data_IF_957443630222
#
_entry.id   IF_957443630222
#
_cell.length_a   1.000
_cell.length_b   1.000
_cell.length_c   1.000
_cell.angle_alpha   90.00
_cell.angle_beta   90.00
_cell.angle_gamma   90.00
#
_symmetry.space_group_name_H-M   'P 1'
#
loop_
_entity.id
_entity.type
_entity.pdbx_description
1 polymer ?
#
# COMPACT_ATOMS: atom_id res chain seq x y z
N UNK A 1 -29.40 -2.37 -38.48
CA UNK A 1 -29.10 -3.54 -38.18
C UNK A 1 -29.54 -3.59 -37.14
N UNK A 2 -31.21 -3.76 -36.63
CA UNK A 2 -31.79 -2.87 -35.56
C UNK A 2 -32.97 -4.12 -35.64
N UNK A 3 -32.35 -5.45 -35.76
CA UNK A 3 -34.13 -6.40 -36.15
C UNK A 3 -33.75 -8.03 -35.15
N UNK A 4 -32.68 -8.00 -34.31
CA UNK A 4 -32.59 -9.03 -33.35
C UNK A 4 -32.90 -8.93 -31.95
N UNK A 5 -32.32 -7.92 -31.40
CA UNK A 5 -32.69 -7.34 -29.93
C UNK A 5 -34.41 -7.42 -29.80
N UNK A 6 -35.19 -6.80 -30.97
CA UNK A 6 -36.69 -6.47 -30.61
C UNK A 6 -37.31 -8.26 -30.58
N UNK A 7 -37.01 -9.04 -30.66
CA UNK A 7 -37.38 -10.41 -30.83
C UNK A 7 -37.03 -11.23 -29.62
N UNK A 8 -36.74 -10.85 -28.57
CA UNK A 8 -36.59 -11.47 -27.56
C UNK A 8 -37.66 -11.23 -26.14
N UNK A 9 -38.39 -12.41 -25.66
CA UNK A 9 -39.34 -12.46 -24.84
C UNK A 9 -38.60 -12.36 -23.78
N UNK A 10 -40.10 -11.45 -22.97
CA UNK A 10 -39.53 -10.29 -22.01
C UNK A 10 -38.46 -11.06 -21.05
N UNK A 11 -38.91 -12.48 -20.62
CA UNK A 11 -38.03 -12.92 -19.34
C UNK A 11 -36.58 -13.79 -19.91
N UNK A 12 -36.42 -13.66 -21.33
CA UNK A 12 -34.88 -13.71 -21.91
C UNK A 12 -34.00 -12.27 -21.93
N UNK A 13 -35.38 -11.62 -22.20
CA UNK A 13 -34.56 -10.25 -21.85
C UNK A 13 -33.90 -9.80 -20.33
N UNK A 14 -34.83 -10.15 -19.38
CA UNK A 14 -34.66 -10.10 -17.98
C UNK A 14 -33.36 -10.85 -17.22
N UNK A 15 -32.97 -12.12 -18.11
CA UNK A 15 -31.84 -13.18 -18.07
C UNK A 15 -30.99 -13.01 -18.57
N UNK A 16 -30.76 -11.72 -19.73
CA UNK A 16 -29.29 -11.38 -20.24
C UNK A 16 -29.33 -10.10 -19.73
N UNK A 17 -30.31 -9.06 -19.22
CA UNK A 17 -29.73 -8.36 -18.02
C UNK A 17 -29.18 -8.54 -17.06
N UNK A 18 -29.99 -9.47 -16.37
CA UNK A 18 -29.06 -10.31 -15.22
C UNK A 18 -27.98 -10.51 -14.99
N UNK A 19 -27.99 -12.01 -16.14
CA UNK A 19 -26.73 -12.09 -16.13
C UNK A 19 -25.52 -11.02 -16.70
N UNK A 20 -26.13 -9.68 -17.67
CA UNK A 20 -24.79 -8.99 -18.17
C UNK A 20 -24.77 -8.20 -16.50
N UNK A 21 -25.63 -8.33 -15.59
CA UNK A 21 -25.40 -7.17 -14.67
C UNK A 21 -24.59 -8.02 -13.57
N UNK A 22 -24.93 -9.24 -13.25
CA UNK A 22 -24.15 -10.15 -12.83
C UNK A 22 -22.70 -10.21 -13.02
N UNK A 23 -22.37 -9.81 -14.49
CA UNK A 23 -20.80 -9.90 -15.33
C UNK A 23 -20.13 -8.65 -15.10
N UNK A 24 -20.70 -7.32 -14.45
CA UNK A 24 -20.49 -6.18 -14.24
C UNK A 24 -19.97 -6.01 -12.86
N UNK A 25 -19.60 -6.88 -12.07
CA UNK A 25 -19.50 -6.55 -10.50
C UNK A 25 -17.91 -7.17 -10.22
N UNK A 26 -16.92 -6.11 -10.55
CA UNK A 26 -15.59 -7.07 -11.09
C UNK A 26 -15.40 -7.69 -9.25
N UNK A 27 -14.88 -8.69 -8.53
CA UNK A 27 -14.57 -9.16 -7.63
C UNK A 27 -14.19 -8.38 -6.70
N UNK A 28 -14.24 -7.62 -5.76
CA UNK A 28 -13.75 -6.40 -5.14
C UNK A 28 -13.24 -7.66 -3.75
N UNK A 29 -12.16 -7.31 -3.34
CA UNK A 29 -11.28 -7.18 -1.98
C UNK A 29 -12.45 -7.25 -1.22
N UNK A 30 -12.37 -7.58 0.05
CA UNK A 30 -12.77 -7.28 1.52
C UNK A 30 -12.63 -6.04 2.00
N UNK A 31 -13.78 -5.73 2.31
CA UNK A 31 -13.76 -3.96 3.18
C UNK A 31 -12.18 -4.44 4.17
N UNK A 32 -11.96 -5.02 5.17
CA UNK A 32 -10.59 -4.69 6.03
C UNK A 32 -9.38 -4.73 5.09
N UNK A 33 -9.38 -5.67 4.20
CA UNK A 33 -8.23 -5.40 2.96
C UNK A 33 -8.01 -4.13 2.45
N UNK A 34 -9.25 -3.76 1.83
CA UNK A 34 -9.23 -2.28 1.42
C UNK A 34 -8.94 -1.33 2.18
N UNK A 35 -9.47 -1.24 3.60
CA UNK A 35 -9.15 -0.51 4.27
C UNK A 35 -8.08 -0.29 4.93
N UNK A 36 -6.90 -1.29 4.88
CA UNK A 36 -5.80 -1.59 5.57
C UNK A 36 -4.61 -1.15 4.11
N UNK A 37 -5.30 -1.32 2.94
CA UNK A 37 -4.47 -1.30 1.73
C UNK A 37 -4.52 0.72 1.62
N UNK A 38 -5.52 1.14 1.50
CA UNK A 38 -5.57 2.40 1.55
C UNK A 38 -4.94 3.18 2.64
N UNK A 39 -4.94 2.97 4.11
CA UNK A 39 -4.70 3.78 5.11
C UNK A 39 -2.65 3.50 4.99
N UNK A 40 -1.94 2.34 4.56
CA UNK A 40 -0.44 2.05 4.07
C UNK A 40 -0.49 2.98 3.01
N UNK A 41 -1.13 3.29 1.93
CA UNK A 41 -0.60 3.78 0.56
C UNK A 41 -0.81 5.24 1.03
N UNK A 42 -1.36 5.83 1.95
CA UNK A 42 -1.69 7.33 2.39
C UNK A 42 -0.77 7.45 3.45
N UNK A 43 -0.34 6.29 4.20
CA UNK A 43 0.60 6.94 5.02
C UNK A 43 2.39 6.68 4.53
N UNK A 44 2.47 5.87 3.69
CA UNK A 44 3.67 5.57 2.94
C UNK A 44 3.95 6.53 1.98
N UNK A 45 2.99 7.06 1.55
CA UNK A 45 3.32 8.28 0.63
C UNK A 45 3.63 10.02 1.51
N UNK A 46 2.41 10.01 2.60
CA UNK A 46 2.50 10.70 3.32
C UNK A 46 4.61 10.74 4.00
N UNK A 47 4.88 9.60 4.25
CA UNK A 47 5.50 9.88 5.12
C UNK A 47 7.03 9.67 3.78
N UNK A 48 7.04 8.66 3.13
CA UNK A 48 8.31 9.46 1.59
C UNK A 48 8.62 10.47 1.45
N UNK A 49 7.01 11.83 1.50
CA UNK A 49 7.45 13.15 1.08
C UNK A 49 8.24 13.76 2.57
N UNK A 50 7.57 13.40 3.64
CA UNK A 50 8.08 13.94 4.88
C UNK A 50 9.18 13.94 5.22
N UNK A 51 9.99 12.57 5.01
CA UNK A 51 11.65 11.86 5.30
C UNK A 51 11.72 12.80 4.23
N UNK A 52 11.39 12.59 3.17
CA UNK A 52 12.73 13.77 2.49
C UNK A 52 13.20 14.94 2.57
N UNK A 53 11.68 15.55 2.57
CA UNK A 53 11.80 16.95 3.74
C UNK A 53 12.71 17.43 4.50
N UNK A 54 12.11 16.12 5.55
CA UNK A 54 13.21 16.03 6.81
C UNK A 54 15.02 16.08 6.51
N UNK A 55 14.70 15.63 5.96
CA UNK A 55 16.74 15.84 5.27
C UNK A 55 17.06 17.16 4.35
N UNK A 56 16.30 17.90 4.07
CA UNK A 56 16.30 19.23 3.74
C UNK A 56 16.48 20.43 4.23
N UNK A 57 15.36 20.28 5.37
CA UNK A 57 14.91 20.91 6.13
C UNK A 57 16.35 21.94 7.37
N UNK A 58 16.24 22.98 7.77
CA UNK A 58 16.88 23.23 8.76
C UNK A 58 16.88 22.83 9.98
N UNK A 59 17.09 22.81 10.98
CA UNK A 59 16.38 22.75 12.41
C UNK A 59 15.80 23.71 12.71
N UNK A 60 14.25 23.47 13.48
CA UNK A 60 13.49 24.40 14.02
C UNK A 60 12.34 23.55 14.01
N UNK A 61 11.20 24.76 14.40
CA UNK A 61 10.03 24.00 15.08
C UNK A 61 8.72 23.09 14.19
N UNK A 62 9.18 23.33 12.97
CA UNK A 62 9.18 22.54 11.49
C UNK A 62 9.41 21.67 11.68
N UNK A 63 10.81 21.76 11.15
CA UNK A 63 11.39 19.63 11.01
C UNK A 63 11.03 19.44 12.50
N UNK A 64 10.68 19.63 13.82
CA UNK A 64 10.79 18.88 15.09
C UNK A 64 8.94 18.42 15.02
N UNK A 65 8.44 19.20 14.55
CA UNK A 65 6.80 18.96 14.12
C UNK A 65 6.72 17.99 13.24
N UNK A 66 7.15 18.00 11.86
CA UNK A 66 7.18 16.87 10.99
C UNK A 66 7.88 15.74 11.70
N UNK A 67 9.02 15.53 12.13
CA UNK A 67 10.00 14.37 12.22
C UNK A 67 8.78 13.49 13.73
N UNK A 68 8.29 14.68 14.75
CA UNK A 68 7.29 14.04 15.49
C UNK A 68 6.24 12.91 14.44
N UNK A 69 5.50 13.63 13.80
CA UNK A 69 4.26 13.25 13.26
C UNK A 69 4.60 12.65 12.21
N UNK A 70 5.94 12.33 11.82
CA UNK A 70 6.41 11.23 11.18
C UNK A 70 6.73 9.86 11.81
N UNK A 71 7.34 10.07 12.55
CA UNK A 71 7.93 8.53 13.45
C UNK A 71 6.28 8.49 14.22
N UNK A 72 5.41 8.93 14.42
CA UNK A 72 4.28 8.87 15.09
C UNK A 72 2.98 8.04 14.18
N UNK A 73 3.12 8.11 12.74
CA UNK A 73 2.51 7.86 12.08
C UNK A 73 3.36 6.35 11.59
N UNK A 74 4.45 6.24 11.64
CA UNK A 74 5.31 4.95 11.13
C UNK A 74 4.79 4.27 12.88
N UNK A 75 4.79 4.52 14.08
CA UNK A 75 4.37 3.60 14.88
C UNK A 75 3.23 2.66 14.67
N UNK A 76 2.38 3.65 14.21
CA UNK A 76 0.72 3.44 13.86
C UNK A 76 1.09 2.11 12.96
N UNK A 77 1.51 2.32 12.03
CA UNK A 77 1.90 1.42 11.04
C UNK A 77 2.50 0.14 11.00
N UNK A 78 3.49 0.17 12.56
CA UNK A 78 4.05 -1.10 12.64
C UNK A 78 3.60 -1.96 13.57
N UNK A 79 2.05 -1.66 14.33
CA UNK A 79 1.17 -2.16 14.96
C UNK A 79 0.06 -2.82 14.02
N UNK A 80 -0.26 -1.88 12.75
CA UNK A 80 -1.16 -2.38 11.84
C UNK A 80 -0.36 -3.70 10.71
N UNK A 81 0.92 -3.42 10.63
CA UNK A 81 1.38 -4.36 9.62
C UNK A 81 1.39 -5.90 10.16
N UNK A 82 1.84 -5.91 11.08
CA UNK A 82 1.38 -7.19 11.28
C UNK A 82 -0.44 -7.84 11.22
N UNK A 83 -1.30 -7.19 11.18
CA UNK A 83 -2.42 -7.13 11.37
C UNK A 83 -2.51 -7.12 9.84
N UNK A 84 -2.33 -6.83 8.95
CA UNK A 84 -1.97 -6.75 7.30
C UNK A 84 -1.42 -7.99 6.62
N UNK A 85 -0.67 -8.80 7.25
CA UNK A 85 0.37 -9.42 7.06
C UNK A 85 0.03 -10.68 7.25
N UNK A 86 -1.00 -10.78 8.39
CA UNK A 86 -1.66 -12.23 8.95
C UNK A 86 -2.98 -12.09 8.04
N UNK A 87 -3.67 -10.70 7.89
CA UNK A 87 -4.90 -10.90 7.50
C UNK A 87 -4.83 -11.32 5.93
N UNK A 88 -3.33 -10.99 5.40
CA UNK A 88 -3.42 -11.35 3.52
C UNK A 88 -3.06 -12.52 3.76
N UNK A 89 -2.61 -13.38 4.94
CA UNK A 89 -2.18 -14.89 4.67
C UNK A 89 -3.08 -15.64 4.71
N UNK A 90 -4.20 -15.25 5.56
CA UNK A 90 -5.40 -16.20 6.02
C UNK A 90 -6.43 -15.74 4.60
N UNK A 91 -7.05 -14.40 4.41
CA UNK A 91 -8.05 -14.17 2.72
C UNK A 91 -7.85 -14.97 2.24
N UNK A 92 -9.20 -15.29 1.51
CA UNK A 92 -9.32 -15.87 0.53
C UNK A 92 -9.32 -14.65 -0.77
N UNK A 93 -8.06 -14.65 -1.78
CA UNK A 93 -8.92 -13.34 -2.76
C UNK A 93 -9.50 -13.49 -3.85
N UNK A 94 -10.01 -12.35 -4.43
CA UNK A 94 -11.20 -12.32 -5.49
C UNK A 94 -10.25 -13.36 -6.64
N UNK A 95 -11.20 -13.53 -7.50
CA UNK A 95 -10.47 -14.07 -8.70
C UNK A 95 -9.83 -13.30 -9.68
N UNK A 96 -8.81 -13.80 -10.11
CA UNK A 96 -8.13 -12.71 -10.81
C UNK A 96 -8.73 -12.31 -12.35
N UNK A 97 -8.58 -11.46 -12.97
CA UNK A 97 -9.41 -10.60 -14.06
C UNK A 97 -8.39 -12.09 -15.42
N UNK A 98 -9.82 -11.67 -16.17
CA UNK A 98 -9.01 -12.68 -17.01
C UNK A 98 -8.00 -12.10 -17.89
N UNK A 99 -7.21 -12.64 -19.07
CA UNK A 99 -6.46 -12.37 -19.90
C UNK A 99 -5.15 -11.79 -18.98
N UNK A 100 -4.81 -12.32 -17.67
CA UNK A 100 -3.72 -11.75 -17.34
C UNK A 100 -2.93 -13.33 -17.23
N UNK A 101 -1.72 -13.07 -18.04
CA UNK A 101 -0.53 -14.28 -18.06
C UNK A 101 -0.30 -14.92 -16.92
N UNK A 102 0.15 -16.13 -16.96
CA UNK A 102 0.73 -16.65 -15.57
C UNK A 102 2.38 -16.23 -15.19
N UNK A 103 2.97 -15.41 -16.11
CA UNK A 103 4.38 -14.58 -16.10
C UNK A 103 3.97 -13.64 -15.33
N UNK A 104 2.95 -12.84 -15.61
CA UNK A 104 2.40 -11.30 -14.91
C UNK A 104 2.06 -11.55 -13.56
N UNK A 105 1.32 -12.68 -13.63
CA UNK A 105 0.70 -12.94 -11.51
C UNK A 105 1.99 -13.21 -11.02
N UNK A 106 2.57 -13.97 -11.82
CA UNK A 106 4.12 -14.13 -10.64
C UNK A 106 4.86 -12.84 -10.46
N UNK A 107 4.89 -11.98 -11.40
CA UNK A 107 5.21 -10.82 -11.04
C UNK A 107 4.54 -10.04 -10.49
N UNK A 108 3.26 -9.90 -10.14
CA UNK A 108 2.64 -9.16 -9.61
C UNK A 108 2.61 -9.68 -8.07
N UNK A 109 2.59 -10.86 -7.77
CA UNK A 109 3.02 -11.48 -6.46
C UNK A 109 4.62 -11.28 -6.10
N UNK A 110 5.16 -11.22 -6.73
CA UNK A 110 6.27 -11.42 -6.66
C UNK A 110 6.81 -9.97 -5.80
N UNK A 111 6.21 -8.84 -6.78
CA UNK A 111 6.55 -7.30 -6.19
C UNK A 111 5.43 -6.94 -4.89
N UNK A 112 4.68 -7.33 -4.78
CA UNK A 112 3.74 -7.29 -3.53
C UNK A 112 4.69 -8.09 -2.89
N UNK A 113 5.50 -9.47 -2.32
CA UNK A 113 5.96 -9.76 -1.80
C UNK A 113 7.43 -8.95 -1.02
N UNK A 114 8.30 -8.63 -2.36
CA UNK A 114 9.05 -7.44 -2.00
C UNK A 114 8.68 -6.07 -1.64
N UNK A 115 7.38 -5.45 -1.82
CA UNK A 115 6.53 -4.41 -1.10
C UNK A 115 6.77 -4.45 0.69
N UNK A 116 6.19 -5.88 0.84
CA UNK A 116 5.99 -6.13 2.14
C UNK A 116 7.01 -6.42 3.17
N UNK A 117 8.04 -6.74 2.44
CA UNK A 117 9.53 -6.91 2.96
C UNK A 117 10.43 -5.36 3.07
N UNK A 118 10.15 -4.96 2.11
CA UNK A 118 10.35 -3.65 2.13
C UNK A 118 10.10 -2.40 3.21
N UNK A 119 8.72 -2.77 3.16
CA UNK A 119 7.69 -2.23 4.32
C UNK A 119 8.24 -2.34 5.92
N UNK A 120 8.61 -3.75 6.09
CA UNK A 120 8.67 -4.28 7.04
C UNK A 120 10.34 -4.16 7.12
N UNK A 121 11.39 -3.50 6.35
CA UNK A 121 12.15 -3.21 6.78
C UNK A 121 12.34 -1.67 7.24
N UNK A 122 11.66 -0.79 6.15
CA UNK A 122 11.88 0.69 6.60
C UNK A 122 11.39 0.49 8.18
N UNK A 123 9.86 0.04 8.18
CA UNK A 123 9.45 0.28 9.63
C UNK A 123 9.80 -0.07 10.32
N UNK A 124 10.93 -1.07 11.00
CA UNK A 124 11.47 -1.95 11.57
C UNK A 124 12.90 -1.33 12.03
N UNK A 125 13.35 -0.74 10.91
CA UNK A 125 15.20 0.23 11.19
C UNK A 125 14.48 1.97 11.49
N UNK A 126 13.25 2.14 10.96
CA UNK A 126 12.70 3.95 11.32
C UNK A 126 12.90 3.29 12.64
N UNK A 127 12.11 2.36 13.36
CA UNK A 127 12.11 2.40 15.02
C UNK A 127 13.59 2.21 15.76
N UNK A 128 14.29 1.45 15.18
CA UNK A 128 15.70 0.74 15.69
C UNK A 128 16.77 1.83 15.94
N UNK A 129 16.87 3.19 14.78
CA UNK A 129 17.14 3.99 14.46
C UNK A 129 17.51 5.02 15.22
N UNK A 130 16.12 5.58 15.91
CA UNK A 130 16.24 6.55 16.71
C UNK A 130 17.21 6.44 18.38
N UNK A 131 18.02 7.40 18.64
CA UNK A 131 18.46 6.83 19.60
C UNK A 131 17.67 7.82 20.97
N UNK A 132 16.55 8.72 20.85
CA UNK A 132 16.68 9.68 22.40
C UNK A 132 14.98 9.06 22.41
N UNK A 133 14.35 8.43 21.93
CA UNK A 133 12.72 8.19 21.99
C UNK A 133 12.21 9.31 21.05
N UNK A 134 10.97 9.37 20.73
CA UNK A 134 10.42 10.57 20.14
C UNK A 134 8.83 10.31 21.43
N UNK A 135 8.06 11.28 20.79
CA UNK A 135 6.66 11.57 21.33
C UNK A 135 5.89 11.35 20.34
N UNK A 136 5.02 10.35 21.56
CA UNK A 136 3.95 9.70 20.28
C UNK A 136 2.38 10.55 20.13
N UNK A 137 1.86 11.71 19.07
CA UNK A 137 1.53 12.85 18.66
C UNK A 137 1.75 13.67 20.26
N UNK A 138 2.52 13.85 20.20
CA UNK A 138 2.52 14.64 21.61
C UNK A 138 1.79 14.36 23.09
N UNK A 139 1.65 12.89 23.24
CA UNK A 139 0.78 12.30 24.00
C UNK A 139 1.95 12.16 25.46
N UNK A 140 2.55 10.89 25.02
CA UNK A 140 3.76 10.20 25.70
C UNK A 140 4.62 9.76 25.04
N UNK A 141 5.77 9.59 25.53
CA UNK A 141 6.78 9.35 25.19
C UNK A 141 7.12 7.73 24.62
N UNK A 142 7.31 7.70 23.40
CA UNK A 142 8.09 5.76 22.99
C UNK A 142 9.39 6.10 23.40
N UNK A 143 10.10 4.88 24.08
CA UNK A 143 11.15 4.82 24.39
C UNK A 143 12.10 3.92 23.19
N UNK A 144 13.32 4.23 22.79
CA UNK A 144 13.59 3.53 21.81
C UNK A 144 14.71 3.06 22.63
N UNK A 145 15.32 1.09 21.86
CA UNK A 145 16.07 0.20 22.34
C UNK A 145 17.90 0.74 22.43
N UNK A 146 18.15 1.69 21.36
CA UNK A 146 19.26 1.87 21.23
C UNK A 146 20.21 3.23 21.50
N UNK A 147 21.14 3.27 22.38
CA UNK A 147 21.98 4.74 22.62
C UNK A 147 22.39 5.40 21.38
N UNK A 148 22.81 6.43 21.50
CA UNK A 148 23.22 7.06 20.13
C UNK A 148 24.63 6.45 19.76
N UNK A 149 25.41 5.98 18.69
CA UNK A 149 26.42 5.71 18.41
C UNK A 149 26.60 4.97 16.99
N UNK A 150 27.37 3.87 16.61
CA UNK A 150 27.89 3.33 15.62
C UNK A 150 26.73 2.58 14.75
N UNK A 151 25.63 1.70 15.54
CA UNK A 151 24.45 0.97 14.93
C UNK A 151 23.39 1.58 14.79
N UNK A 152 22.96 3.20 15.40
CA UNK A 152 21.92 3.94 14.93
C UNK A 152 22.53 4.67 13.87
N UNK A 153 23.67 5.06 13.04
CA UNK A 153 24.02 5.53 11.97
C UNK A 153 24.01 4.54 10.96
N UNK A 154 24.25 3.39 11.51
CA UNK A 154 24.08 2.22 10.23
C UNK A 154 22.73 1.94 10.07
N UNK A 155 21.91 1.88 10.75
CA UNK A 155 20.40 1.57 11.09
C UNK A 155 19.54 2.71 10.01
N UNK A 156 20.05 3.64 10.77
CA UNK A 156 19.61 5.41 9.66
C UNK A 156 20.26 5.16 8.10
N UNK A 157 21.43 4.73 7.74
CA UNK A 157 21.93 4.53 6.58
C UNK A 157 20.93 3.70 6.00
N UNK A 158 21.03 2.49 6.51
CA UNK A 158 19.51 1.49 5.87
C UNK A 158 18.40 1.52 5.58
N UNK A 159 17.64 2.79 6.57
CA UNK A 159 16.32 3.02 6.65
C UNK A 159 16.28 4.16 5.32
N UNK A 160 17.05 5.21 5.22
CA UNK A 160 17.40 5.69 3.84
C UNK A 160 17.77 4.93 2.69
N UNK A 161 18.23 3.87 2.73
CA UNK A 161 18.41 3.14 1.49
C UNK A 161 16.94 2.20 1.31
N UNK A 162 16.42 1.76 2.43
CA UNK A 162 15.25 1.37 2.04
C UNK A 162 13.68 2.03 2.14
N UNK A 163 13.99 3.23 2.41
CA UNK A 163 12.88 4.38 1.78
C UNK A 163 13.15 4.63 0.44
N UNK A 164 14.75 4.73 -0.41
CA UNK A 164 14.74 5.06 -1.71
C UNK A 164 14.17 3.88 -2.42
N UNK A 165 14.37 2.39 -2.24
CA UNK A 165 13.65 1.10 -2.62
C UNK A 165 11.98 1.08 -2.54
N UNK A 166 11.72 1.72 -1.88
CA UNK A 166 9.94 1.22 -1.21
C UNK A 166 9.57 2.71 -2.03
N UNK A 167 10.28 3.62 -2.34
CA UNK A 167 9.41 4.75 -3.13
C UNK A 167 9.71 4.42 -4.43
N UNK A 168 10.63 3.82 -5.05
CA UNK A 168 10.27 3.39 -6.37
C UNK A 168 9.92 2.21 -7.08
N UNK A 169 9.67 1.00 -5.85
CA UNK A 169 8.45 0.29 -5.98
C UNK A 169 7.24 0.67 -6.09
N UNK A 170 6.85 1.51 -5.15
CA UNK A 170 5.37 2.11 -5.19
C UNK A 170 5.48 2.82 -6.23
N UNK A 171 6.57 3.89 -6.81
CA UNK A 171 6.01 4.30 -8.11
C UNK A 171 6.16 3.45 -9.11
N UNK A 172 6.88 2.29 -9.29
CA UNK A 172 6.49 0.91 -10.16
C UNK A 172 5.09 0.59 -10.28
N UNK A 173 4.64 0.55 -9.01
CA UNK A 173 3.17 -0.59 -8.76
C UNK A 173 2.54 0.80 -9.20
N UNK A 174 2.48 2.02 -8.98
CA UNK A 174 1.42 2.96 -9.60
C UNK A 174 1.61 2.97 -10.82
N UNK A 175 2.65 2.77 -11.79
CA UNK A 175 2.69 2.69 -12.89
C UNK A 175 1.87 1.64 -13.24
N UNK A 176 2.53 0.12 -12.37
CA UNK A 176 1.49 -1.01 -13.40
C UNK A 176 0.06 -0.86 -13.23
N UNK A 177 -0.47 -0.33 -12.34
CA UNK A 177 -2.13 -0.13 -11.88
C UNK A 177 -2.14 0.63 -13.08
N UNK A 178 -2.05 1.73 -13.28
CA UNK A 178 -2.09 3.07 -14.15
C UNK A 178 -2.25 2.14 -15.87
N UNK A 179 -0.90 1.06 -16.11
CA UNK A 179 -1.05 0.08 -17.10
C UNK A 179 -2.31 -0.60 -17.78
N UNK A 180 -2.52 -1.30 -16.18
CA UNK A 180 -3.62 -2.05 -16.40
C UNK A 180 -4.91 -1.41 -16.23
N UNK A 181 -5.11 -0.02 -15.66
CA UNK A 181 -6.37 0.69 -15.71
C UNK A 181 -6.83 0.97 -17.45
N UNK A 182 -5.87 1.82 -18.07
CA UNK A 182 -5.84 2.30 -19.39
C UNK A 182 -5.54 1.39 -20.27
N UNK A 183 -4.39 0.68 -20.60
CA UNK A 183 -4.41 -0.28 -21.43
C UNK A 183 -4.83 -1.63 -21.19
N UNK A 184 -4.81 -2.36 -20.06
CA UNK A 184 -5.24 -3.53 -20.04
C UNK A 184 -6.93 -3.44 -19.94
N UNK A 185 -7.22 -2.15 -19.63
CA UNK A 185 -8.75 -2.14 -19.24
C UNK A 185 -9.39 -3.10 -18.12
N UNK A 186 -8.90 -3.49 -17.49
CA UNK A 186 -9.18 -4.82 -16.64
C UNK A 186 -9.62 -4.56 -15.02
N UNK A 187 -10.06 -3.42 -14.96
CA UNK A 187 -10.90 -2.60 -14.07
C UNK A 187 -9.94 -3.07 -12.73
N UNK A 188 -8.78 -3.22 -12.66
CA UNK A 188 -7.60 -4.04 -11.32
C UNK A 188 -7.79 -2.46 -10.16
N UNK A 189 -8.19 -1.35 -10.69
CA UNK A 189 -8.35 -0.77 -9.41
C UNK A 189 -9.31 -0.67 -8.64
N UNK A 190 -10.70 -1.17 -9.46
CA UNK A 190 -12.48 -1.35 -9.00
C UNK A 190 -12.15 -2.09 -7.72
N UNK A 191 -11.11 -3.11 -8.15
CA UNK A 191 -11.22 -4.04 -7.28
C UNK A 191 -10.57 -3.89 -5.54
N UNK A 192 -9.99 -2.61 -4.88
CA UNK A 192 -9.41 -1.99 -4.34
C UNK A 192 -10.63 -0.83 -3.75
N UNK A 193 -11.14 -0.29 -4.95
CA UNK A 193 -12.03 0.50 -4.41
C UNK A 193 -13.48 0.60 -4.01
#
# INVERSE_FOLDING_TARGET
METVESALAPGVRDAVESVGAVERDVARYDALTRVLHWIFAAAILYATVAGYALAQLPDGPLREFLSRLNMSIATVLIVLFPLRVGWASVRVPPREPAGVSPMQRAIAHGAHRLLYLTIFAVLTSGYLMVPKGYEFFGLFEIPTPFAQGALTERLFAFHRASCAVLAGLVLLHVLAVVKHQWIARNGLLRRMV
#
